data_IF_497984143951
#
_entry.id   IF_497984143951
#
_cell.length_a   1.000
_cell.length_b   1.000
_cell.length_c   1.000
_cell.angle_alpha   90.00
_cell.angle_beta   90.00
_cell.angle_gamma   90.00
#
_symmetry.space_group_name_H-M   'P 1'
#
loop_
_entity.id
_entity.type
_entity.pdbx_description
1 polymer ?
#
# COMPACT_ATOMS: atom_id res chain seq x y z
N UNK A 1 -7.74 10.30 -8.29
CA UNK A 1 -8.44 8.76 -7.30
C UNK A 1 -8.67 9.55 -5.93
N UNK A 2 -10.07 8.79 -5.27
CA UNK A 2 -10.29 8.70 -4.19
C UNK A 2 -9.21 8.19 -3.07
N UNK A 3 -9.16 8.32 -1.71
CA UNK A 3 -8.86 7.25 -0.49
C UNK A 3 -9.16 5.93 -0.54
N UNK A 4 -10.18 5.73 -0.87
CA UNK A 4 -11.22 4.68 -0.98
C UNK A 4 -10.36 3.69 -1.98
N UNK A 5 -10.18 4.31 -3.35
CA UNK A 5 -9.78 3.18 -4.42
C UNK A 5 -8.24 2.98 -4.18
N UNK A 6 -7.64 3.89 -3.62
CA UNK A 6 -5.82 3.70 -2.98
C UNK A 6 -6.11 3.01 -2.43
N UNK A 7 -6.90 2.74 -1.24
CA UNK A 7 -7.14 1.76 -0.26
C UNK A 7 -7.32 0.43 -0.71
N UNK A 8 -8.86 0.19 -1.28
CA UNK A 8 -8.69 -1.28 -2.42
C UNK A 8 -7.23 -1.75 -2.95
N UNK A 9 -6.68 -0.46 -4.19
CA UNK A 9 -5.22 -1.23 -4.76
C UNK A 9 -4.56 -1.62 -3.47
N UNK A 10 -4.28 -1.26 -1.83
CA UNK A 10 -2.93 -1.45 -1.62
C UNK A 10 -3.88 -3.08 -0.96
N UNK A 11 -4.65 -2.76 -0.89
CA UNK A 11 -5.09 -4.50 -0.53
C UNK A 11 -4.63 -5.21 -1.44
N UNK A 12 -5.90 -5.19 -3.00
CA UNK A 12 -5.45 -6.12 -3.66
C UNK A 12 -3.51 -6.31 -3.78
N UNK A 13 -2.88 -5.44 -3.74
CA UNK A 13 -1.29 -5.51 -4.16
C UNK A 13 -1.25 -6.83 -2.85
N UNK A 14 -1.51 -6.61 -1.52
CA UNK A 14 -0.95 -7.19 -0.36
C UNK A 14 -1.81 -8.55 -0.39
N UNK A 15 -2.93 -8.83 -1.12
CA UNK A 15 -3.28 -10.11 -1.69
C UNK A 15 -2.70 -10.78 -2.29
N UNK A 16 -2.33 -10.25 -3.81
CA UNK A 16 -1.52 -10.78 -4.36
C UNK A 16 -0.12 -11.04 -3.76
N UNK A 17 0.69 -10.43 -3.18
CA UNK A 17 1.78 -11.15 -2.42
C UNK A 17 1.61 -12.08 -1.06
N UNK A 18 0.66 -11.56 -0.02
CA UNK A 18 0.17 -12.03 0.94
C UNK A 18 -1.30 -12.61 1.03
N UNK A 19 -1.53 -13.52 -0.12
CA UNK A 19 -2.92 -14.06 -0.24
C UNK A 19 -3.47 -14.83 0.93
N UNK A 20 -2.80 -15.49 1.98
CA UNK A 20 -3.20 -16.03 2.87
C UNK A 20 -3.58 -14.99 4.39
N UNK A 21 -3.10 -14.04 4.26
CA UNK A 21 -4.08 -12.94 5.31
C UNK A 21 -5.05 -12.32 4.99
N UNK A 22 -5.63 -12.08 6.52
CA UNK A 22 -7.31 -11.73 6.04
C UNK A 22 -7.28 -10.19 5.77
N UNK A 23 -7.30 -9.56 4.51
CA UNK A 23 -7.69 -8.50 4.40
C UNK A 23 -9.56 -7.64 4.42
N UNK A 24 -10.40 -8.60 5.50
CA UNK A 24 -11.56 -8.61 5.34
C UNK A 24 -11.67 -6.97 6.12
N UNK A 25 -10.96 -7.30 7.24
CA UNK A 25 -11.20 -6.40 8.50
C UNK A 25 -10.10 -5.45 8.63
N UNK A 26 -9.49 -5.06 7.69
CA UNK A 26 -7.99 -4.47 7.89
C UNK A 26 -8.52 -2.89 8.29
N UNK A 27 -8.16 -2.80 9.42
CA UNK A 27 -8.41 -1.25 9.92
C UNK A 27 -7.65 -0.07 9.42
N UNK A 28 -7.69 1.12 8.56
CA UNK A 28 -6.62 1.58 8.13
C UNK A 28 -6.30 3.03 9.40
N UNK A 29 -6.32 2.96 10.43
CA UNK A 29 -5.97 3.82 11.20
C UNK A 29 -4.70 2.69 12.07
N UNK A 30 -4.67 1.54 11.42
CA UNK A 30 -3.88 0.63 12.12
C UNK A 30 -2.79 -0.22 11.10
N UNK A 31 -1.52 -0.01 11.78
CA UNK A 31 -0.67 -0.51 11.00
C UNK A 31 -0.56 -1.70 10.24
N UNK A 32 -0.49 -1.88 9.09
CA UNK A 32 -0.58 -3.17 8.33
C UNK A 32 -0.05 -4.37 8.64
N UNK A 33 1.41 -4.05 9.01
CA UNK A 33 2.43 -5.52 9.61
C UNK A 33 1.74 -5.50 11.29
N UNK A 34 1.07 -5.02 11.84
CA UNK A 34 0.34 -5.27 13.19
C UNK A 34 -1.07 -6.20 12.82
N UNK A 35 -1.77 -5.66 12.00
CA UNK A 35 -2.90 -6.57 11.91
C UNK A 35 -2.69 -7.53 10.50
N UNK A 36 -1.26 -7.31 9.92
CA UNK A 36 -1.26 -8.35 9.11
C UNK A 36 -0.04 -9.02 9.29
N UNK A 37 0.53 -9.98 8.74
CA UNK A 37 1.46 -10.96 9.73
C UNK A 37 2.72 -10.56 8.46
N UNK A 38 3.18 -9.66 8.13
CA UNK A 38 3.81 -9.28 6.74
C UNK A 38 5.22 -8.95 7.05
N UNK A 39 6.06 -9.82 6.74
CA UNK A 39 7.19 -9.88 6.78
C UNK A 39 7.95 -8.72 6.32
N UNK A 40 9.38 -8.75 6.51
CA UNK A 40 10.40 -7.73 5.73
C UNK A 40 10.33 -7.84 4.35
N UNK A 41 10.04 -9.30 3.75
CA UNK A 41 9.77 -9.45 2.70
C UNK A 41 9.10 -9.15 1.41
N UNK A 42 7.77 -9.75 2.17
CA UNK A 42 6.20 -8.80 2.15
C UNK A 42 6.54 -7.43 1.75
N UNK A 43 6.71 -6.99 2.64
CA UNK A 43 6.34 -5.46 2.63
C UNK A 43 7.58 -4.89 1.61
N UNK A 44 8.48 -5.78 1.31
CA UNK A 44 9.40 -5.26 -0.48
C UNK A 44 8.95 -5.65 -1.38
N UNK A 45 8.28 -6.56 -1.31
CA UNK A 45 7.30 -6.84 -2.50
C UNK A 45 5.99 -5.96 -3.03
N UNK A 46 5.48 -5.20 -1.56
CA UNK A 46 4.22 -4.52 -1.80
C UNK A 46 4.79 -3.54 -2.34
N UNK A 47 6.23 -2.64 -2.15
CA UNK A 47 7.00 -1.37 -2.25
C UNK A 47 7.10 -1.33 -3.94
N UNK A 48 8.22 -3.22 -4.45
CA UNK A 48 8.10 -2.85 -5.70
C UNK A 48 7.02 -3.34 -6.61
N UNK A 49 6.01 -3.65 -6.01
CA UNK A 49 4.55 -4.02 -7.12
C UNK A 49 4.02 -2.95 -7.08
N UNK A 50 3.96 -1.67 -6.41
CA UNK A 50 3.37 -0.02 -6.53
C UNK A 50 4.44 -0.01 -7.58
N UNK A 51 5.14 0.30 -7.45
CA UNK A 51 6.21 0.65 -8.69
C UNK A 51 6.53 0.12 -10.20
N UNK A 52 6.13 -1.01 -10.03
CA UNK A 52 5.61 -1.69 -11.51
C UNK A 52 4.70 -1.90 -11.74
N UNK A 53 3.33 -1.69 -11.48
CA UNK A 53 1.96 -1.55 -11.52
C UNK A 53 1.72 -0.28 -12.04
N UNK A 54 2.20 0.70 -10.78
CA UNK A 54 1.92 2.16 -11.22
C UNK A 54 3.08 3.53 -11.41
N UNK A 55 3.90 2.59 -11.72
CA UNK A 55 4.84 3.77 -11.77
C UNK A 55 5.51 4.25 -10.68
N UNK A 56 5.04 4.01 -9.15
CA UNK A 56 5.02 4.92 -8.22
C UNK A 56 6.60 3.85 -7.37
N UNK A 57 7.63 4.84 -7.36
CA UNK A 57 8.90 4.78 -6.27
C UNK A 57 8.58 5.24 -4.66
N UNK A 58 8.79 4.35 -3.91
CA UNK A 58 9.06 4.58 -2.61
C UNK A 58 10.05 4.32 -2.03
N UNK A 59 11.01 5.29 -1.22
CA UNK A 59 12.57 5.14 -1.01
C UNK A 59 11.81 4.52 0.42
N UNK A 60 13.56 3.91 1.08
CA UNK A 60 13.31 3.64 2.18
C UNK A 60 12.84 4.68 3.52
N UNK A 61 13.01 5.78 3.10
CA UNK A 61 13.27 6.89 4.04
C UNK A 61 11.69 7.22 4.37
N UNK A 62 10.41 6.63 3.56
CA UNK A 62 9.23 6.83 3.31
C UNK A 62 8.48 5.79 3.84
N UNK A 63 8.89 4.15 4.32
CA UNK A 63 8.38 3.09 4.48
C UNK A 63 7.55 3.23 5.32
N UNK A 64 7.60 4.15 6.61
CA UNK A 64 6.74 4.72 7.83
C UNK A 64 5.49 5.29 7.19
N UNK A 65 5.17 5.81 6.29
CA UNK A 65 4.27 6.45 5.54
C UNK A 65 3.57 4.88 4.62
N UNK A 66 4.19 4.10 4.53
CA UNK A 66 3.45 3.08 4.13
C UNK A 66 2.57 2.40 5.24
N UNK A 67 3.03 2.54 6.27
CA UNK A 67 2.56 2.21 7.21
C UNK A 67 1.51 1.70 7.69
N UNK A 68 0.87 2.04 7.32
CA UNK A 68 -0.96 2.42 7.48
C UNK A 68 -1.93 2.42 6.18
N UNK A 69 -2.80 1.89 6.39
CA UNK A 69 -3.91 2.14 4.94
C UNK A 69 -3.89 3.50 5.00
N UNK A 70 -4.36 4.42 5.88
CA UNK A 70 -4.48 5.77 5.84
C UNK A 70 -3.23 6.21 5.69
N UNK A 71 -1.81 6.62 5.71
CA UNK A 71 -1.15 6.56 5.30
C UNK A 71 -0.58 6.52 4.15
N UNK A 72 -0.86 5.28 3.38
CA UNK A 72 -0.70 4.82 2.23
C UNK A 72 -1.21 5.75 1.47
N UNK A 73 -2.77 5.65 1.93
CA UNK A 73 -4.23 6.79 0.87
C UNK A 73 -3.35 8.15 1.00
N UNK A 74 -2.81 8.48 2.06
CA UNK A 74 -2.53 10.43 1.89
C UNK A 74 -0.91 10.51 0.85
N UNK A 75 -0.22 9.24 1.33
CA UNK A 75 1.25 9.43 0.72
C UNK A 75 0.88 9.06 -1.27
N UNK A 76 0.18 7.89 -1.54
CA UNK A 76 0.13 8.14 -2.83
C UNK A 76 -1.33 8.02 -3.31
N UNK A 77 -1.89 9.22 -2.95
CA UNK A 77 -2.85 10.06 -3.25
C UNK A 77 -2.54 11.01 -4.49
N UNK A 78 -1.30 11.72 -3.87
CA UNK A 78 -1.33 13.04 -4.96
C UNK A 78 -0.30 11.90 -6.26
N UNK A 79 0.46 11.08 -6.07
CA UNK A 79 1.22 10.58 -6.64
C UNK A 79 0.90 9.63 -7.68
N UNK A 80 -0.82 9.18 -7.08
CA UNK A 80 -1.92 8.72 -8.46
C UNK A 80 -2.16 9.45 -9.08
N UNK A 81 -2.62 10.63 -8.53
CA UNK A 81 -3.23 11.87 -8.98
C UNK A 81 -2.19 12.52 -10.17
N UNK A 82 -1.09 12.07 -10.00
CA UNK A 82 0.08 13.15 -10.69
C UNK A 82 0.10 12.22 -11.85
N UNK A 83 -0.16 10.96 -11.99
CA UNK A 83 -0.06 9.54 -12.89
C UNK A 83 -1.35 9.43 -13.82
N UNK A 84 -2.30 10.01 -13.35
CA UNK A 84 -4.03 10.06 -14.08
C UNK A 84 -3.94 11.11 -14.90
N UNK A 85 -2.94 12.48 -14.47
CA UNK A 85 -3.40 13.61 -15.31
C UNK A 85 -2.07 13.95 -16.35
N UNK A 86 -1.02 12.35 -17.06
CA UNK A 86 -1.04 12.48 -18.22
C UNK A 86 -0.91 11.64 -18.82
#
# INVERSE_FOLDING_TARGET
MTKDDINSIVLKIIAEIAPDEDLSNVAPEIRLRDQLELDSMDFLDIVMELRKQYGIEVPETDYQELASLESCANYLGPKFSALQGR
#
